data_IF_197810400298
#
_entry.id   IF_197810400298
#
_cell.length_a   1.000
_cell.length_b   1.000
_cell.length_c   1.000
_cell.angle_alpha   90.00
_cell.angle_beta   90.00
_cell.angle_gamma   90.00
#
_symmetry.space_group_name_H-M   'P 1'
#
loop_
_entity.id
_entity.type
_entity.pdbx_description
1 polymer ?
#
# COMPACT_ATOMS: atom_id res chain seq x y z
N UNK A 1 19.14 47.15 8.42
CA UNK A 1 18.07 45.47 8.21
C UNK A 1 17.96 45.07 7.36
N UNK A 2 18.48 43.59 7.54
CA UNK A 2 19.19 42.73 7.22
C UNK A 2 18.17 41.73 6.11
N UNK A 3 18.18 41.65 4.99
CA UNK A 3 17.91 41.21 3.73
C UNK A 3 17.40 39.71 3.90
N UNK A 4 17.91 39.04 4.26
CA UNK A 4 18.26 37.49 4.81
C UNK A 4 17.22 36.55 5.34
N UNK A 5 16.22 37.23 5.80
CA UNK A 5 15.05 36.42 6.58
C UNK A 5 13.65 36.16 5.77
N UNK A 6 13.75 35.86 4.54
CA UNK A 6 12.73 35.13 3.79
C UNK A 6 12.62 33.58 3.95
N UNK A 7 11.81 33.00 4.83
CA UNK A 7 11.38 31.67 4.86
C UNK A 7 11.52 31.21 3.42
N UNK A 8 12.06 30.13 3.31
CA UNK A 8 12.03 29.16 2.26
C UNK A 8 11.06 29.44 1.56
N UNK A 9 10.93 29.74 0.42
CA UNK A 9 9.33 30.04 -0.72
C UNK A 9 9.04 28.74 -0.65
N UNK A 10 7.53 29.29 -0.17
CA UNK A 10 6.14 28.22 -0.31
C UNK A 10 6.14 27.83 -1.44
N UNK A 11 6.75 26.81 -1.68
CA UNK A 11 6.78 26.21 -3.17
C UNK A 11 5.04 25.63 -2.82
N UNK A 12 4.48 25.76 -4.62
CA UNK A 12 3.48 25.56 -4.62
C UNK A 12 3.44 24.09 -4.11
N UNK A 13 2.71 23.26 -3.37
CA UNK A 13 2.06 22.06 -3.04
C UNK A 13 1.17 22.08 -3.67
N UNK A 14 0.43 20.82 -4.26
CA UNK A 14 -1.01 20.30 -4.77
C UNK A 14 -0.74 19.34 -4.57
N UNK A 15 -2.20 18.70 -3.63
CA UNK A 15 -2.31 17.39 -2.99
C UNK A 15 -3.81 17.17 -3.67
N UNK A 16 -3.25 15.66 -4.13
CA UNK A 16 -4.90 15.00 -4.42
C UNK A 16 -5.43 14.01 -3.18
N UNK A 17 -6.19 14.74 -2.11
CA UNK A 17 -7.15 14.36 -0.98
C UNK A 17 -7.51 13.05 -0.92
N UNK A 18 -8.52 13.31 -1.76
CA UNK A 18 -9.39 12.47 -1.63
C UNK A 18 -10.41 12.26 -2.92
N UNK A 19 -10.90 10.76 -3.16
CA UNK A 19 -12.13 10.66 -4.11
C UNK A 19 -12.92 11.37 -4.02
N UNK A 20 -13.81 12.27 -5.03
CA UNK A 20 -14.72 13.24 -5.18
C UNK A 20 -15.76 12.82 -4.50
N UNK A 21 -16.47 11.22 -4.24
CA UNK A 21 -17.24 10.52 -3.60
C UNK A 21 -17.10 9.45 -3.15
N UNK A 22 -17.03 8.96 -1.64
CA UNK A 22 -16.67 7.84 -1.13
C UNK A 22 -18.25 7.17 -1.15
N UNK A 23 -18.43 6.32 -1.24
CA UNK A 23 -19.93 5.68 -0.64
C UNK A 23 -19.36 4.14 0.28
N UNK A 24 -19.91 3.94 1.45
CA UNK A 24 -19.03 3.35 2.14
C UNK A 24 -20.58 2.14 3.21
N UNK A 25 -19.94 1.08 3.35
CA UNK A 25 -21.19 0.48 4.28
C UNK A 25 -21.66 -1.08 3.39
N UNK A 26 -23.00 -1.36 4.08
CA UNK A 26 -23.24 -3.01 3.52
C UNK A 26 -24.59 -2.15 2.57
N UNK A 27 -24.17 -3.13 1.07
CA UNK A 27 -25.08 -2.79 0.12
C UNK A 27 -24.34 -1.27 -0.60
N UNK A 28 -23.33 -0.92 -0.26
CA UNK A 28 -22.86 0.56 -1.34
C UNK A 28 -22.86 0.29 -2.18
N UNK A 29 -22.46 -1.06 -2.91
CA UNK A 29 -22.73 -1.20 -4.40
C UNK A 29 -23.94 -0.60 -5.41
N UNK A 30 -25.26 -1.05 -4.43
CA UNK A 30 -26.41 -1.28 -5.13
C UNK A 30 -26.83 0.41 -5.19
N UNK A 31 -26.26 0.60 -3.87
CA UNK A 31 -26.92 2.30 -3.30
C UNK A 31 -26.30 3.37 -4.46
N UNK A 32 -25.01 2.65 -4.82
CA UNK A 32 -24.08 3.78 -5.89
C UNK A 32 -24.53 3.24 -7.67
N UNK A 33 -25.62 2.52 -7.68
CA UNK A 33 -26.76 2.43 -8.88
C UNK A 33 -26.92 3.69 -10.04
N UNK A 34 -27.47 4.50 -9.17
CA UNK A 34 -27.59 5.79 -10.17
C UNK A 34 -26.35 6.91 -10.05
N UNK A 35 -25.43 6.80 -8.95
CA UNK A 35 -24.50 7.30 -9.41
C UNK A 35 -23.25 6.96 -10.39
N UNK A 36 -22.65 5.55 -10.39
CA UNK A 36 -22.39 4.93 -11.52
C UNK A 36 -22.97 5.40 -12.52
N UNK A 37 -23.87 5.43 -12.78
CA UNK A 37 -25.04 5.62 -13.91
C UNK A 37 -25.03 7.12 -14.58
N UNK A 38 -24.97 7.71 -13.55
CA UNK A 38 -24.90 9.34 -14.23
C UNK A 38 -23.31 9.80 -14.20
N UNK A 39 -22.26 9.05 -13.89
CA UNK A 39 -20.91 9.32 -14.55
C UNK A 39 -20.08 8.59 -15.78
N UNK A 40 -21.12 7.73 -16.23
CA UNK A 40 -20.36 6.83 -17.33
C UNK A 40 -21.66 6.47 -17.73
N UNK A 41 -21.78 5.96 -18.95
CA UNK A 41 -22.32 5.19 -19.90
C UNK A 41 -21.99 3.77 -20.32
N UNK A 42 -20.98 3.99 -20.77
CA UNK A 42 -20.18 2.95 -21.65
C UNK A 42 -18.92 1.96 -20.42
N UNK A 43 -19.25 1.84 -19.42
CA UNK A 43 -17.92 1.79 -18.72
C UNK A 43 -17.54 0.30 -19.03
N UNK A 44 -15.54 0.25 -19.13
CA UNK A 44 -14.79 -0.44 -18.72
C UNK A 44 -14.94 -1.23 -17.23
N UNK A 45 -15.43 -2.42 -17.33
CA UNK A 45 -15.43 -3.71 -15.77
C UNK A 45 -13.67 -4.15 -15.69
N UNK A 46 -13.08 -3.29 -14.96
CA UNK A 46 -11.46 -4.18 -14.62
C UNK A 46 -11.15 -5.05 -13.75
N UNK A 47 -11.09 -6.24 -13.97
CA UNK A 47 -10.78 -7.34 -12.93
C UNK A 47 -9.51 -7.94 -13.37
N UNK A 48 -9.50 -9.13 -12.15
CA UNK A 48 -8.11 -9.68 -12.34
C UNK A 48 -8.91 -11.62 -11.49
N UNK A 49 -7.97 -12.44 -12.04
CA UNK A 49 -8.32 -13.88 -11.15
C UNK A 49 -9.76 -14.47 -11.24
N UNK A 50 -9.51 -15.89 -11.59
CA UNK A 50 -10.95 -16.77 -11.16
C UNK A 50 -11.52 -16.37 -9.53
N UNK A 51 -10.80 -16.00 -8.65
CA UNK A 51 -11.02 -16.16 -7.22
C UNK A 51 -12.23 -14.96 -7.01
N UNK A 52 -12.59 -14.12 -7.91
CA UNK A 52 -13.02 -12.82 -7.85
C UNK A 52 -14.06 -13.05 -9.38
N UNK A 53 -14.05 -13.68 -9.71
CA UNK A 53 -14.89 -13.91 -11.46
C UNK A 53 -16.17 -13.81 -11.15
N UNK A 54 -16.60 -14.56 -9.73
CA UNK A 54 -17.97 -14.51 -9.75
C UNK A 54 -18.66 -13.31 -9.39
N UNK A 55 -18.03 -12.66 -8.61
CA UNK A 55 -18.18 -11.37 -7.72
C UNK A 55 -18.52 -10.45 -9.01
N UNK A 56 -17.08 -10.08 -9.88
CA UNK A 56 -17.15 -9.28 -10.98
C UNK A 56 -18.71 -9.53 -12.45
N UNK A 57 -18.79 -10.53 -11.77
CA UNK A 57 -20.18 -11.23 -12.99
C UNK A 57 -21.09 -10.89 -12.85
N UNK A 58 -21.35 -10.92 -11.44
CA UNK A 58 -22.87 -9.84 -10.30
C UNK A 58 -22.54 -8.49 -10.80
N UNK A 59 -21.81 -7.53 -10.82
CA UNK A 59 -21.57 -6.55 -11.31
C UNK A 59 -21.75 -6.14 -12.21
N UNK A 60 -20.96 -6.73 -13.29
CA UNK A 60 -21.25 -7.06 -15.07
C UNK A 60 -23.20 -6.92 -15.22
N UNK A 61 -23.44 -7.60 -14.37
CA UNK A 61 -24.71 -8.22 -14.55
C UNK A 61 -26.09 -6.90 -14.14
N UNK A 62 -25.17 -6.25 -12.91
CA UNK A 62 -26.14 -5.05 -12.38
C UNK A 62 -26.13 -4.02 -13.15
N UNK A 63 -24.63 -3.98 -13.59
CA UNK A 63 -24.54 -2.69 -14.48
C UNK A 63 -24.84 -2.38 -16.05
N UNK A 64 -25.65 -3.99 -16.18
CA UNK A 64 -26.32 -3.96 -18.02
C UNK A 64 -27.91 -4.13 -17.24
N UNK A 65 -28.02 -4.29 -16.00
CA UNK A 65 -29.48 -3.86 -15.89
C UNK A 65 -29.74 -2.51 -15.62
N UNK A 66 -28.76 -1.98 -15.29
CA UNK A 66 -29.02 -0.16 -15.27
C UNK A 66 -28.99 0.55 -16.88
N UNK A 67 -28.66 -0.95 -17.77
CA UNK A 67 -28.62 -0.45 -19.12
C UNK A 67 -27.36 0.28 -19.34
N UNK A 68 -26.21 -0.08 -18.93
CA UNK A 68 -24.52 0.64 -19.21
C UNK A 68 -24.34 -0.48 -20.07
N UNK A 69 -23.61 0.32 -21.03
CA UNK A 69 -22.92 -0.71 -22.64
C UNK A 69 -21.32 -1.10 -21.91
N UNK A 70 -21.66 -1.70 -20.39
CA UNK A 70 -20.04 -2.52 -19.95
C UNK A 70 -19.78 -3.68 -20.56
N UNK A 71 -18.26 -3.47 -21.02
CA UNK A 71 -17.21 -3.90 -21.25
C UNK A 71 -16.63 -4.91 -20.32
N UNK A 72 -16.37 -5.83 -20.20
CA UNK A 72 -14.74 -6.51 -19.56
C UNK A 72 -13.68 -6.75 -20.22
N UNK A 73 -12.66 -6.56 -18.94
CA UNK A 73 -11.45 -6.90 -19.38
C UNK A 73 -10.84 -7.47 -17.78
N UNK A 74 -9.65 -8.45 -17.96
CA UNK A 74 -8.92 -8.54 -17.05
C UNK A 74 -7.57 -8.82 -17.22
N UNK A 75 -6.53 -8.01 -15.94
CA UNK A 75 -5.15 -8.20 -16.00
C UNK A 75 -5.08 -9.84 -16.06
N UNK A 76 -3.83 -9.70 -17.09
CA UNK A 76 -2.83 -11.40 -16.99
C UNK A 76 -2.20 -11.40 -15.82
N UNK A 77 -1.39 -10.59 -15.62
CA UNK A 77 0.12 -10.34 -14.61
C UNK A 77 -0.73 -9.36 -14.07
N UNK A 78 0.25 -7.99 -13.50
CA UNK A 78 -0.09 -6.93 -12.42
C UNK A 78 -0.57 -5.81 -12.83
N UNK A 79 -1.11 -4.72 -12.28
CA UNK A 79 -0.55 -3.67 -13.09
C UNK A 79 0.70 -3.25 -13.84
N UNK A 80 1.15 -3.99 -14.81
CA UNK A 80 2.44 -3.82 -16.12
C UNK A 80 1.45 -3.21 -17.16
N UNK A 81 2.87 -2.84 -17.79
CA UNK A 81 2.98 -1.86 -19.02
C UNK A 81 2.05 -2.90 -20.60
N UNK A 82 2.10 -4.30 -20.18
CA UNK A 82 1.82 -4.82 -21.77
C UNK A 82 0.08 -5.11 -21.24
N UNK A 83 -0.54 -5.14 -19.73
CA UNK A 83 -1.75 -5.19 -19.41
C UNK A 83 -2.29 -4.09 -19.51
N UNK A 84 -1.94 -2.62 -19.54
CA UNK A 84 -2.16 -1.53 -19.69
C UNK A 84 -2.35 -1.30 -21.33
N UNK A 85 -1.64 -1.42 -22.12
CA UNK A 85 -1.82 -1.43 -23.51
C UNK A 85 -2.57 -2.04 -24.23
N UNK A 86 -2.80 -2.93 -24.04
CA UNK A 86 -3.91 -4.45 -24.31
C UNK A 86 -5.06 -3.66 -24.21
N UNK A 87 -5.41 -3.22 -22.92
CA UNK A 87 -7.03 -2.92 -22.16
C UNK A 87 -7.15 -1.65 -22.35
N UNK A 88 -5.72 -0.51 -22.42
CA UNK A 88 -6.46 0.70 -22.96
C UNK A 88 -6.75 0.47 -25.12
N UNK A 89 -5.98 -0.38 -25.77
CA UNK A 89 -6.63 -0.36 -27.02
C UNK A 89 -8.03 -0.84 -26.95
N UNK A 90 -8.32 -1.80 -25.60
CA UNK A 90 -9.87 -2.24 -25.69
C UNK A 90 -11.01 -1.35 -25.16
N UNK A 91 -10.46 0.03 -24.76
CA UNK A 91 -11.19 0.58 -24.05
C UNK A 91 -11.07 1.69 -25.38
N UNK A 92 -10.60 2.33 -26.17
CA UNK A 92 -10.96 2.58 -27.31
C UNK A 92 -11.65 1.98 -28.25
N UNK A 93 -11.39 0.98 -28.43
CA UNK A 93 -11.94 0.55 -30.07
C UNK A 93 -13.59 0.43 -29.00
N UNK A 94 -13.64 0.07 -28.03
CA UNK A 94 -15.33 0.29 -27.69
C UNK A 94 -15.60 1.71 -26.95
N UNK A 95 -14.98 2.90 -27.14
CA UNK A 95 -15.19 3.59 -26.77
C UNK A 95 -16.12 4.01 -25.44
N UNK A 96 -15.06 3.19 -24.93
CA UNK A 96 -15.54 3.59 -23.00
C UNK A 96 -15.35 4.85 -22.42
N UNK A 97 -16.20 5.31 -21.42
CA UNK A 97 -16.26 6.52 -21.12
C UNK A 97 -16.56 6.85 -19.98
N UNK A 98 -15.49 5.47 -19.26
CA UNK A 98 -15.20 5.45 -17.72
C UNK A 98 -14.71 4.48 -17.49
N UNK A 99 -13.99 4.15 -16.14
CA UNK A 99 -13.71 2.89 -15.90
C UNK A 99 -14.19 2.52 -14.32
N UNK A 100 -14.14 1.38 -14.08
CA UNK A 100 -14.90 0.37 -13.05
C UNK A 100 -13.83 -0.42 -12.36
N UNK A 101 -13.08 -0.47 -11.91
CA UNK A 101 -11.86 -1.12 -10.93
C UNK A 101 -12.39 -2.06 -10.39
N UNK A 102 -12.77 -3.09 -10.22
CA UNK A 102 -13.03 -4.06 -9.17
C UNK A 102 -12.19 -5.13 -8.74
N UNK A 103 -11.57 -5.28 -7.95
CA UNK A 103 -10.22 -6.17 -7.24
C UNK A 103 -9.68 -5.77 -6.21
N UNK A 104 -8.54 -6.22 -5.98
CA UNK A 104 -7.46 -5.33 -4.80
C UNK A 104 -6.91 -4.68 -5.69
N UNK A 105 -5.84 -4.03 -4.84
CA UNK A 105 -4.49 -3.05 -5.23
C UNK A 105 -4.05 -3.24 -6.55
N UNK A 106 -4.04 -4.23 -7.04
CA UNK A 106 -3.05 -4.08 -8.32
C UNK A 106 -4.61 -3.89 -9.36
N UNK A 107 -5.51 -3.92 -9.06
CA UNK A 107 -6.37 -4.15 -10.45
C UNK A 107 -7.06 -2.45 -10.16
N UNK A 108 -7.11 -2.07 -8.83
CA UNK A 108 -7.83 -0.67 -8.57
C UNK A 108 -6.76 0.34 -9.22
N UNK A 109 -4.95 0.26 -8.96
CA UNK A 109 -3.87 0.94 -9.69
C UNK A 109 -3.69 0.91 -10.94
N UNK A 110 -4.18 -0.50 -11.97
CA UNK A 110 -4.57 -0.40 -13.19
C UNK A 110 -5.11 0.42 -13.34
N UNK A 111 -6.08 0.25 -13.22
CA UNK A 111 -7.52 1.01 -13.57
C UNK A 111 -8.05 2.20 -13.10
N UNK A 112 -6.82 2.59 -12.33
CA UNK A 112 -7.06 4.68 -12.23
C UNK A 112 -5.85 5.02 -12.55
N UNK A 113 -5.13 4.25 -13.44
CA UNK A 113 -3.69 4.47 -14.32
C UNK A 113 -4.12 4.51 -15.69
N UNK A 114 -5.29 3.67 -15.96
CA UNK A 114 -5.80 3.29 -17.32
C UNK A 114 -7.01 4.67 -17.76
N UNK A 115 -7.70 4.78 -16.72
CA UNK A 115 -8.61 5.67 -17.03
C UNK A 115 -8.09 7.26 -16.87
N UNK A 116 -6.73 7.52 -16.08
CA UNK A 116 -5.66 8.55 -15.96
C UNK A 116 -5.12 8.70 -17.52
N UNK A 117 -4.56 7.63 -18.02
CA UNK A 117 -4.16 7.77 -19.72
C UNK A 117 -5.26 8.04 -20.73
N UNK A 118 -6.73 7.96 -20.64
CA UNK A 118 -7.70 7.88 -21.13
C UNK A 118 -8.65 9.33 -21.19
N UNK A 119 -8.18 10.06 -19.50
CA UNK A 119 -8.63 10.94 -19.53
C UNK A 119 -10.19 10.89 -18.89
N UNK A 120 -10.83 10.03 -18.86
CA UNK A 120 -12.06 9.49 -18.52
C UNK A 120 -11.97 9.09 -16.60
N UNK A 121 -13.26 9.53 -15.92
CA UNK A 121 -13.71 8.77 -14.99
C UNK A 121 -13.38 7.45 -14.35
N UNK A 122 -12.80 7.05 -13.15
CA UNK A 122 -12.21 6.03 -13.03
C UNK A 122 -13.44 5.80 -11.39
N UNK A 123 -13.52 4.97 -11.19
CA UNK A 123 -14.55 4.60 -10.18
C UNK A 123 -13.64 3.28 -9.76
N UNK A 124 -13.38 3.03 -7.99
CA UNK A 124 -12.81 2.17 -7.75
C UNK A 124 -14.14 1.67 -6.64
N UNK A 125 -13.85 0.26 -6.85
CA UNK A 125 -14.56 -1.32 -6.55
C UNK A 125 -13.49 -2.03 -5.41
N UNK A 126 -13.49 -1.85 -3.95
CA UNK A 126 -12.61 -2.74 -3.54
C UNK A 126 -12.98 -3.48 -3.18
N UNK A 127 -12.46 -4.85 -3.38
CA UNK A 127 -13.10 -6.53 -3.44
C UNK A 127 -12.84 -7.47 -2.02
N UNK A 128 -11.11 -6.13 -1.58
CA UNK A 128 -10.54 -6.49 0.08
C UNK A 128 -10.15 -5.37 0.86
N UNK A 129 -10.04 -5.34 1.95
CA UNK A 129 -9.47 -4.46 2.45
C UNK A 129 -7.56 -3.92 2.55
N UNK A 130 -7.35 -4.90 1.53
CA UNK A 130 -5.71 -5.49 1.63
C UNK A 130 -4.94 -4.05 1.58
N UNK A 131 -5.12 -3.02 1.05
CA UNK A 131 -4.76 -1.87 1.07
C UNK A 131 -5.05 -0.70 0.92
N UNK A 132 -4.54 0.62 0.77
CA UNK A 132 -5.48 1.98 0.60
C UNK A 132 -5.13 2.67 -0.89
N UNK A 133 -4.86 1.36 -1.88
CA UNK A 133 -4.79 1.56 -3.48
C UNK A 133 -6.36 2.11 -4.19
N UNK A 134 -7.29 1.72 -3.16
CA UNK A 134 -8.42 2.54 -3.87
C UNK A 134 -8.81 3.88 -3.86
N UNK A 135 -7.89 4.66 -2.83
CA UNK A 135 -8.29 6.00 -2.47
C UNK A 135 -7.41 6.95 -3.47
N UNK A 136 -6.18 6.67 -3.56
CA UNK A 136 -4.82 7.42 -3.93
C UNK A 136 -5.09 7.68 -5.38
N UNK A 137 -4.25 9.27 -6.11
CA UNK A 137 -3.68 9.39 -6.47
C UNK A 137 -2.62 8.95 -7.14
N UNK A 138 -1.89 7.76 -7.03
CA UNK A 138 -1.01 7.02 -7.57
C UNK A 138 -1.16 5.58 -7.89
N UNK A 139 -0.04 5.21 -8.70
CA UNK A 139 -0.11 3.40 -9.19
C UNK A 139 0.95 3.12 -9.15
N UNK A 140 0.96 1.80 -8.37
CA UNK A 140 2.21 0.92 -8.66
C UNK A 140 2.18 0.51 -10.29
N UNK A 141 3.80 0.32 -10.40
CA UNK A 141 3.60 -0.24 -11.96
C UNK A 141 4.68 -1.68 -11.58
N UNK A 142 4.14 -2.94 -11.84
CA UNK A 142 5.34 -3.59 -12.14
C UNK A 142 5.63 -4.42 -13.22
N UNK A 143 6.78 -5.22 -13.21
CA UNK A 143 6.93 -6.24 -14.45
C UNK A 143 6.40 -7.04 -14.72
N UNK A 144 6.09 -7.58 -15.89
CA UNK A 144 4.82 -8.89 -15.93
C UNK A 144 5.84 -9.50 -14.53
N UNK A 145 6.81 -9.96 -14.26
CA UNK A 145 7.26 -10.78 -13.86
C UNK A 145 6.66 -10.57 -11.57
N UNK A 146 5.61 -9.17 -12.09
CA UNK A 146 5.54 -9.20 -10.88
C UNK A 146 6.60 -8.20 -9.63
N UNK A 147 7.80 -8.07 -10.29
CA UNK A 147 8.88 -7.33 -9.27
C UNK A 147 7.82 -5.51 -9.74
N UNK A 148 8.23 -4.79 -8.89
CA UNK A 148 7.91 -3.47 -8.65
C UNK A 148 9.08 -2.58 -9.73
N UNK A 149 8.38 -1.73 -10.21
CA UNK A 149 9.24 -0.94 -11.43
C UNK A 149 9.21 0.67 -11.05
N UNK A 150 8.49 1.03 -10.52
CA UNK A 150 8.49 2.60 -10.31
C UNK A 150 6.90 2.54 -9.69
N UNK A 151 6.36 4.45 -8.96
CA UNK A 151 5.27 4.82 -8.48
C UNK A 151 5.04 5.24 -9.88
N UNK A 152 3.75 5.63 -10.30
CA UNK A 152 3.32 6.83 -11.13
C UNK A 152 1.99 7.67 -10.25
N UNK A 153 2.06 8.51 -10.55
CA UNK A 153 1.79 9.97 -9.83
C UNK A 153 0.33 10.26 -10.63
N UNK A 154 -0.98 10.52 -10.45
CA UNK A 154 -2.13 10.64 -10.83
C UNK A 154 -2.31 12.15 -10.68
N UNK A 155 -2.92 12.33 -11.61
CA UNK A 155 -3.78 13.47 -11.94
C UNK A 155 -4.98 13.83 -10.65
N UNK A 156 -5.58 13.14 -10.25
CA UNK A 156 -6.38 12.88 -9.33
C UNK A 156 -6.97 11.80 -8.90
N UNK A 157 -7.24 11.28 -7.77
CA UNK A 157 -7.94 10.82 -6.86
C UNK A 157 -9.43 10.02 -7.91
N UNK A 158 -10.19 8.78 -7.84
CA UNK A 158 -10.89 8.61 -8.32
C UNK A 158 -12.32 9.59 -8.40
N UNK A 159 -13.17 8.99 -9.19
CA UNK A 159 -14.06 10.09 -8.82
C UNK A 159 -15.00 9.54 -8.14
N UNK A 160 -15.52 8.42 -7.88
CA UNK A 160 -16.23 7.46 -7.03
C UNK A 160 -15.48 6.55 -6.28
N UNK A 161 -15.49 6.07 -5.38
CA UNK A 161 -14.61 4.79 -4.59
C UNK A 161 -15.73 4.60 -3.69
N UNK A 162 -16.27 3.20 -4.26
CA UNK A 162 -17.06 2.52 -3.16
C UNK A 162 -16.76 1.10 -2.46
N UNK A 163 -16.90 1.31 -1.10
CA UNK A 163 -16.28 0.09 -0.13
C UNK A 163 -17.44 -0.53 0.18
N UNK A 164 -18.23 -1.28 -0.48
CA UNK A 164 -19.14 -2.38 -0.07
C UNK A 164 -18.63 -3.28 0.76
N UNK A 165 -19.35 -3.30 2.25
CA UNK A 165 -18.71 -4.22 3.29
C UNK A 165 -18.93 -5.64 2.66
N UNK A 166 -19.84 -6.20 2.46
CA UNK A 166 -20.40 -7.07 1.82
C UNK A 166 -19.83 -7.90 0.52
N UNK A 167 -18.96 -6.97 0.05
CA UNK A 167 -18.10 -7.25 -0.80
C UNK A 167 -16.32 -7.95 -0.61
N UNK A 168 -16.35 -6.97 0.56
CA UNK A 168 -15.17 -6.64 1.24
C UNK A 168 -15.18 -7.94 1.83
N UNK A 169 -15.69 -8.15 2.82
CA UNK A 169 -15.87 -9.29 4.17
C UNK A 169 -15.55 -10.76 3.08
N UNK A 170 -16.14 -10.94 1.89
CA UNK A 170 -15.88 -12.06 0.87
C UNK A 170 -14.63 -12.35 0.85
N UNK A 171 -13.75 -11.66 1.18
CA UNK A 171 -12.21 -11.70 0.61
C UNK A 171 -11.68 -12.70 2.01
N UNK A 172 -10.53 -13.19 1.76
CA UNK A 172 -9.86 -14.50 2.83
C UNK A 172 -9.74 -13.50 3.84
N UNK A 173 -9.56 -13.89 4.78
CA UNK A 173 -9.20 -12.92 6.36
C UNK A 173 -7.39 -12.54 6.09
N UNK A 174 -6.55 -13.74 5.51
CA UNK A 174 -5.03 -13.02 5.20
C UNK A 174 -4.80 -11.51 4.84
N UNK A 175 -6.11 -11.21 3.61
CA UNK A 175 -5.96 -10.44 3.44
C UNK A 175 -6.63 -8.81 3.97
N UNK A 176 -6.81 -9.29 4.93
CA UNK A 176 -7.20 -8.32 6.30
C UNK A 176 -6.23 -7.76 6.93
N UNK A 177 -5.48 -8.82 7.17
CA UNK A 177 -3.91 -8.82 7.95
C UNK A 177 -3.23 -8.56 7.26
N UNK A 178 -3.38 -8.41 5.81
CA UNK A 178 -2.29 -7.78 5.02
C UNK A 178 -2.54 -6.58 5.29
N UNK A 179 -3.70 -5.78 5.09
CA UNK A 179 -4.20 -4.94 5.03
C UNK A 179 -3.71 -3.91 6.65
N UNK A 180 -4.14 -4.15 7.94
CA UNK A 180 -3.41 -4.23 8.85
C UNK A 180 -1.99 -3.75 8.85
N UNK A 181 -1.15 -3.97 8.45
CA UNK A 181 0.05 -4.15 8.47
C UNK A 181 0.50 -3.13 7.46
N UNK A 182 0.07 -2.86 6.49
CA UNK A 182 0.38 -1.86 5.69
C UNK A 182 -0.34 -0.63 5.97
N UNK A 183 -1.22 -0.62 6.37
CA UNK A 183 -1.87 0.60 7.21
C UNK A 183 -0.97 0.89 8.67
N UNK A 184 -0.47 0.43 9.52
CA UNK A 184 0.14 0.76 10.78
C UNK A 184 1.50 1.27 10.19
N UNK A 185 1.84 0.64 8.84
CA UNK A 185 3.50 1.44 8.23
C UNK A 185 2.80 3.13 8.18
N UNK A 186 1.52 3.64 7.91
CA UNK A 186 1.57 5.19 8.09
C UNK A 186 2.28 5.77 9.06
N UNK A 187 2.16 5.23 10.32
CA UNK A 187 2.59 6.08 11.32
C UNK A 187 4.31 5.49 11.37
N UNK A 188 4.70 4.71 11.21
CA UNK A 188 5.99 4.16 11.50
C UNK A 188 6.99 4.89 10.30
N UNK A 189 6.17 5.33 8.94
CA UNK A 189 6.92 6.09 8.06
C UNK A 189 6.98 6.80 8.26
N UNK A 190 5.43 8.07 8.53
CA UNK A 190 5.14 9.15 8.68
C UNK A 190 6.01 10.33 9.92
N UNK A 191 6.31 9.22 11.36
CA UNK A 191 6.54 9.48 12.45
C UNK A 191 7.90 9.91 12.22
N UNK A 192 8.85 9.21 11.63
CA UNK A 192 9.97 8.97 11.55
C UNK A 192 10.74 10.18 11.02
N UNK A 193 9.74 10.42 9.47
CA UNK A 193 10.04 11.26 8.03
C UNK A 193 9.31 12.50 8.43
N UNK A 194 8.60 12.82 9.69
CA UNK A 194 7.44 13.88 9.14
C UNK A 194 7.10 14.41 10.56
N UNK A 195 7.62 13.63 11.63
CA UNK A 195 7.28 13.88 12.99
C UNK A 195 7.35 15.17 13.59
N UNK A 196 8.47 16.00 13.06
CA UNK A 196 8.76 18.09 13.70
C UNK A 196 8.30 18.23 12.33
N UNK A 197 7.44 17.62 11.22
CA UNK A 197 7.39 19.37 10.52
C UNK A 197 6.66 20.23 10.59
N UNK A 198 7.28 21.51 10.28
CA UNK A 198 6.28 22.94 10.87
C UNK A 198 5.10 23.12 10.10
N UNK A 199 4.70 22.16 8.91
CA UNK A 199 3.80 21.87 7.98
C UNK A 199 2.50 21.66 8.51
N UNK A 200 1.36 22.10 9.02
CA UNK A 200 -0.24 22.16 9.60
C UNK A 200 -0.82 21.11 9.34
N UNK A 201 -0.74 20.65 7.31
CA UNK A 201 -1.42 20.00 7.00
C UNK A 201 -1.03 18.28 7.02
N UNK A 202 0.59 18.30 6.81
CA UNK A 202 1.70 17.45 7.70
C UNK A 202 1.20 17.00 9.02
N UNK A 203 1.59 17.60 9.83
CA UNK A 203 0.99 17.34 11.14
C UNK A 203 0.02 16.92 11.37
N UNK A 204 -0.94 17.22 10.90
CA UNK A 204 -2.54 16.21 11.15
C UNK A 204 -2.78 15.14 10.35
N UNK A 205 -1.79 15.28 9.29
CA UNK A 205 -1.67 13.55 8.74
C UNK A 205 -0.64 12.34 9.42
N UNK A 206 0.84 13.15 10.02
CA UNK A 206 1.19 11.91 11.00
C UNK A 206 0.25 11.68 12.74
N UNK A 207 -0.75 12.78 12.83
CA UNK A 207 -1.90 12.44 14.15
C UNK A 207 -2.56 11.58 13.90
N UNK A 208 -3.41 11.44 12.42
CA UNK A 208 -4.01 10.97 11.80
C UNK A 208 -3.67 9.01 11.95
N UNK A 209 -2.15 8.97 11.81
CA UNK A 209 -1.15 8.17 11.26
C UNK A 209 -1.08 7.57 12.63
N UNK A 210 -0.98 7.95 13.80
CA UNK A 210 -0.63 7.95 15.20
C UNK A 210 -2.08 7.39 15.69
N UNK A 211 -3.23 7.75 15.49
CA UNK A 211 -5.18 7.30 15.65
C UNK A 211 -5.01 6.28 15.07
N UNK A 212 -4.38 5.87 13.68
CA UNK A 212 -4.49 4.83 13.15
C UNK A 212 -4.34 3.66 13.93
N UNK A 213 -2.67 4.25 13.78
CA UNK A 213 -2.22 2.39 14.45
C UNK A 213 -2.64 2.20 15.90
N UNK A 214 -2.82 3.28 16.58
CA UNK A 214 -3.73 2.61 18.19
C UNK A 214 -4.76 1.95 17.73
N UNK A 215 -5.85 2.05 16.87
CA UNK A 215 -7.03 1.56 16.39
C UNK A 215 -6.75 0.22 15.50
N UNK A 216 -5.75 0.01 15.23
CA UNK A 216 -5.42 -1.03 13.91
C UNK A 216 -4.98 -2.68 15.44
N UNK A 217 -4.15 -1.18 16.54
CA UNK A 217 -3.41 -2.47 17.56
C UNK A 217 -4.79 -2.81 18.27
N UNK A 218 -5.40 -1.98 18.65
CA UNK A 218 -6.84 -2.71 19.53
C UNK A 218 -8.02 -3.52 18.72
N UNK A 219 -8.26 -2.93 17.98
CA UNK A 219 -9.67 -3.59 16.94
C UNK A 219 -8.94 -4.85 16.16
N UNK A 220 -7.96 -4.69 15.31
CA UNK A 220 -7.19 -6.19 14.72
C UNK A 220 -7.30 -7.24 15.18
N UNK A 221 -7.17 -8.09 16.44
CA UNK A 221 -7.38 -9.43 17.17
C UNK A 221 -8.58 -9.84 16.74
N UNK A 222 -9.45 -8.71 17.10
CA UNK A 222 -10.97 -9.16 17.16
C UNK A 222 -11.68 -9.26 15.85
N UNK A 223 -11.15 -7.95 14.71
CA UNK A 223 -11.74 -8.09 13.41
C UNK A 223 -11.31 -9.40 12.97
N UNK A 224 -10.21 -9.91 13.17
CA UNK A 224 -9.55 -11.28 12.33
C UNK A 224 -10.63 -12.09 13.00
N UNK A 225 -10.62 -12.47 14.19
CA UNK A 225 -11.45 -13.50 14.61
C UNK A 225 -13.25 -13.34 14.50
N UNK A 226 -13.84 -12.05 13.98
CA UNK A 226 -15.11 -12.23 13.76
C UNK A 226 -15.28 -11.38 12.92
N UNK A 227 -15.36 -11.32 11.74
CA UNK A 227 -15.56 -10.52 10.46
C UNK A 227 -17.24 -9.68 10.42
N UNK A 228 -18.08 -10.46 11.50
CA UNK A 228 -19.61 -9.41 11.53
C UNK A 228 -19.56 -8.25 12.83
N UNK A 229 -18.41 -8.45 13.59
CA UNK A 229 -18.03 -7.51 14.35
C UNK A 229 -17.91 -6.06 14.04
N UNK A 230 -18.15 -5.03 15.07
CA UNK A 230 -17.41 -3.30 14.39
C UNK A 230 -16.71 -3.48 14.67
N UNK A 231 -15.62 -4.28 14.87
CA UNK A 231 -13.99 -4.10 14.67
C UNK A 231 -13.76 -4.58 13.79
N UNK A 232 -14.23 -5.36 12.87
CA UNK A 232 -14.04 -5.72 11.29
C UNK A 232 -14.26 -4.42 10.47
N UNK A 233 -15.52 -4.25 10.85
CA UNK A 233 -16.06 -2.75 9.88
C UNK A 233 -14.81 -1.75 10.18
N UNK A 234 -14.26 -1.31 11.70
CA UNK A 234 -13.56 -0.43 12.02
C UNK A 234 -12.20 -0.22 11.04
N UNK A 235 -11.96 -1.78 11.03
CA UNK A 235 -10.41 -2.05 10.55
C UNK A 235 -10.69 -2.27 9.10
N UNK A 236 -11.52 -2.74 8.45
CA UNK A 236 -11.98 -2.88 6.90
C UNK A 236 -11.54 -1.15 6.49
N UNK A 237 -12.12 -0.80 6.96
CA UNK A 237 -12.36 1.12 6.59
C UNK A 237 -11.11 1.60 6.90
N UNK A 238 -10.64 1.40 8.32
CA UNK A 238 -9.17 1.95 8.79
C UNK A 238 -8.19 1.79 7.58
N UNK A 239 -7.98 0.41 7.18
CA UNK A 239 -7.17 -0.10 5.95
C UNK A 239 -7.07 0.30 4.89
N UNK A 240 -8.39 0.93 3.94
CA UNK A 240 -8.76 1.20 2.55
C UNK A 240 -8.74 2.49 2.74
N UNK A 241 -9.85 3.69 3.59
CA UNK A 241 -10.23 4.35 3.92
C UNK A 241 -9.35 5.34 4.85
N UNK A 242 -9.23 5.39 5.71
CA UNK A 242 -8.06 6.26 6.41
C UNK A 242 -7.14 5.84 6.45
N UNK A 243 -6.26 5.25 6.46
CA UNK A 243 -4.66 5.05 4.95
C UNK A 243 -4.56 6.02 4.26
N UNK A 244 -6.16 5.87 3.27
CA UNK A 244 -5.43 6.09 2.11
C UNK A 244 -5.87 8.06 2.58
N UNK A 245 -6.59 8.32 3.10
CA UNK A 245 -6.77 9.78 3.77
C UNK A 245 -5.93 10.36 4.23
N UNK A 246 -4.95 9.80 5.02
CA UNK A 246 -3.51 10.19 5.78
C UNK A 246 -2.23 10.19 4.51
N UNK A 247 -2.51 9.37 3.41
CA UNK A 247 -1.91 9.52 2.28
C UNK A 247 -2.50 10.91 1.10
N UNK A 248 -3.16 11.27 1.01
CA UNK A 248 -3.89 12.30 0.80
C UNK A 248 -3.57 13.28 1.52
N UNK A 249 -3.56 13.78 2.38
CA UNK A 249 -3.76 14.77 2.67
C UNK A 249 -1.59 14.92 3.18
N UNK A 250 -1.27 14.19 3.34
CA UNK A 250 0.33 13.97 3.99
C UNK A 250 1.09 13.83 2.27
N UNK A 251 0.70 13.59 1.12
CA UNK A 251 1.46 13.24 -0.06
C UNK A 251 2.47 12.66 0.03
N UNK A 252 3.49 12.56 -0.78
CA UNK A 252 4.49 11.85 -0.70
C UNK A 252 5.33 11.98 0.73
N UNK A 253 4.70 12.73 1.58
CA UNK A 253 5.55 12.78 2.99
C UNK A 253 5.13 12.08 3.68
N UNK A 254 4.35 11.71 3.77
CA UNK A 254 3.32 10.98 4.62
C UNK A 254 3.55 9.23 4.22
N UNK A 255 3.53 8.89 3.17
CA UNK A 255 3.40 7.45 2.10
C UNK A 255 4.15 6.29 2.40
N UNK A 256 5.52 7.05 2.45
CA UNK A 256 6.36 5.75 2.43
C UNK A 256 7.74 6.37 2.75
N UNK A 257 8.50 5.30 3.52
CA UNK A 257 10.09 5.50 3.94
C UNK A 257 10.98 4.19 4.17
N UNK A 258 11.29 3.77 4.80
CA UNK A 258 12.01 2.71 4.96
C UNK A 258 11.21 1.36 4.46
N UNK A 259 10.32 1.17 5.13
CA UNK A 259 8.99 -0.46 5.48
C UNK A 259 9.15 -0.52 4.33
N UNK A 260 8.51 0.19 2.92
CA UNK A 260 7.79 0.05 1.57
C UNK A 260 9.10 0.30 0.61
N UNK A 261 10.50 0.58 1.16
CA UNK A 261 11.30 1.07 0.22
C UNK A 261 12.02 -0.87 0.26
N UNK A 262 11.50 -1.56 1.69
CA UNK A 262 11.68 -3.33 1.78
C UNK A 262 11.16 -3.66 0.66
N UNK A 263 9.86 -3.39 1.16
CA UNK A 263 8.60 -4.12 0.13
C UNK A 263 9.33 -4.25 -1.35
N UNK A 264 9.19 -3.03 -1.67
CA UNK A 264 10.03 -2.54 -3.54
C UNK A 264 10.69 -3.70 -3.67
N UNK A 265 11.99 -3.55 -2.70
CA UNK A 265 13.14 -4.60 -3.27
C UNK A 265 13.24 -6.06 -2.80
N UNK A 266 12.32 -6.83 -1.66
CA UNK A 266 11.71 -8.15 -2.05
C UNK A 266 10.84 -8.45 -3.26
N UNK A 267 9.98 -7.78 -3.90
CA UNK A 267 9.23 -7.90 -5.00
C UNK A 267 10.20 -8.31 -5.94
N UNK A 268 11.80 -8.24 -5.84
CA UNK A 268 12.65 -8.75 -6.96
C UNK A 268 12.51 -10.06 -6.97
N UNK A 269 12.22 -10.24 -5.97
CA UNK A 269 13.06 -12.11 -5.20
C UNK A 269 11.20 -12.57 -6.20
N UNK A 270 11.67 -14.04 -7.41
CA UNK A 270 10.12 -15.03 -7.19
C UNK A 270 9.88 -14.99 -6.15
N UNK A 271 10.43 -15.82 -5.48
CA UNK A 271 9.71 -16.47 -4.23
C UNK A 271 9.21 -15.61 -3.28
N UNK A 272 8.78 -14.42 -3.53
CA UNK A 272 8.00 -13.48 -2.60
C UNK A 272 6.90 -12.94 -3.53
N UNK A 273 6.64 -13.60 -4.56
CA UNK A 273 5.41 -13.09 -5.60
C UNK A 273 4.09 -13.54 -4.90
N UNK A 274 3.97 -14.78 -4.12
CA UNK A 274 2.95 -15.25 -3.80
C UNK A 274 2.76 -14.34 -2.17
N UNK A 275 3.99 -13.68 -1.51
CA UNK A 275 3.91 -12.46 -0.01
C UNK A 275 2.52 -11.63 -0.58
N UNK A 276 1.42 -11.25 0.28
CA UNK A 276 0.35 -10.11 -0.03
C UNK A 276 1.58 -9.04 0.20
N UNK A 277 0.86 -7.42 0.03
CA UNK A 277 1.85 -6.33 -0.21
C UNK A 277 2.19 -6.00 1.50
N UNK A 278 1.23 -5.97 2.72
CA UNK A 278 1.19 -5.70 3.65
C UNK A 278 1.94 -6.43 4.26
N UNK A 279 2.12 -8.01 4.22
CA UNK A 279 3.08 -9.32 4.75
C UNK A 279 4.17 -8.54 4.46
N UNK A 280 4.68 -8.08 3.22
CA UNK A 280 6.23 -7.68 2.79
C UNK A 280 6.27 -6.20 3.68
N UNK A 281 4.99 -5.56 3.66
CA UNK A 281 5.72 -4.11 4.63
C UNK A 281 5.55 -4.15 5.90
N UNK A 282 4.57 -4.99 6.21
CA UNK A 282 4.87 -5.64 8.03
C UNK A 282 6.35 -5.79 8.67
N UNK A 283 6.95 -7.10 7.44
CA UNK A 283 8.25 -7.25 7.90
C UNK A 283 9.25 -5.90 8.02
N UNK A 284 9.44 -5.32 6.73
CA UNK A 284 9.47 -3.91 6.38
C UNK A 284 9.84 -2.46 7.44
N UNK A 285 8.63 -3.11 8.26
CA UNK A 285 8.65 -2.09 9.87
C UNK A 285 9.78 -2.16 10.54
N UNK A 286 9.69 -3.65 10.79
CA UNK A 286 10.53 -4.65 12.16
C UNK A 286 12.29 -3.93 11.18
N UNK A 287 12.60 -4.38 9.80
CA UNK A 287 13.54 -3.51 9.39
C UNK A 287 13.42 -2.18 9.85
N UNK A 288 12.68 -1.44 9.62
CA UNK A 288 12.83 0.03 9.28
C UNK A 288 13.42 0.46 11.23
N UNK A 289 12.46 -0.12 11.85
CA UNK A 289 12.49 0.03 13.39
C UNK A 289 13.85 -0.40 14.22
N UNK A 290 14.52 -1.33 13.10
CA UNK A 290 16.20 -1.62 13.57
C UNK A 290 17.25 -0.72 13.09
N UNK A 291 16.49 -0.36 11.66
CA UNK A 291 17.86 0.75 11.16
C UNK A 291 17.52 2.35 12.17
N UNK A 292 16.72 2.27 12.86
CA UNK A 292 16.57 3.22 13.91
C UNK A 292 16.91 3.34 14.94
N UNK A 293 17.24 1.46 15.49
CA UNK A 293 17.85 1.68 16.78
C UNK A 293 19.49 1.69 16.33
N UNK A 294 19.51 0.65 15.54
CA UNK A 294 20.96 0.53 15.48
C UNK A 294 21.69 1.83 15.01
N UNK A 295 21.24 2.83 13.76
CA UNK A 295 22.14 4.06 13.29
C UNK A 295 21.26 5.31 13.89
N UNK A 296 20.18 5.35 14.08
CA UNK A 296 19.32 6.34 14.19
C UNK A 296 19.78 6.57 15.81
N UNK A 297 20.09 5.97 16.77
CA UNK A 297 19.94 6.10 18.29
C UNK A 297 18.74 6.10 18.73
N UNK A 298 17.55 5.78 17.87
CA UNK A 298 16.04 6.04 18.77
C UNK A 298 15.30 4.43 19.64
N UNK A 299 16.17 4.33 20.94
CA UNK A 299 15.97 3.64 21.84
C UNK A 299 14.87 3.25 21.76
N UNK A 300 13.68 4.10 21.57
CA UNK A 300 12.03 3.82 21.20
C UNK A 300 11.49 2.95 19.91
N UNK A 301 12.34 2.89 19.38
CA UNK A 301 12.24 2.11 17.82
C UNK A 301 12.22 0.33 18.35
N UNK A 302 13.51 -0.04 19.48
CA UNK A 302 13.64 -1.17 19.77
C UNK A 302 12.21 -1.46 20.55
N UNK A 303 12.07 -0.24 21.52
CA UNK A 303 10.66 -1.46 22.56
C UNK A 303 9.68 -1.48 21.32
N UNK A 304 8.92 -0.54 20.17
CA UNK A 304 8.10 -0.69 19.57
C UNK A 304 8.18 -2.07 18.67
N UNK A 305 9.03 -2.48 18.14
CA UNK A 305 10.09 -3.49 17.47
C UNK A 305 9.09 -4.41 18.28
N UNK A 306 9.62 -4.87 19.79
CA UNK A 306 9.76 -5.67 20.59
C UNK A 306 7.74 -5.83 20.58
N UNK A 307 7.25 -4.87 20.48
CA UNK A 307 5.80 -4.61 20.90
C UNK A 307 5.28 -5.29 19.56
N UNK A 308 5.52 -4.81 18.31
CA UNK A 308 4.94 -5.39 17.13
C UNK A 308 5.30 -6.45 16.67
N UNK A 309 6.33 -7.05 16.84
CA UNK A 309 6.03 -8.44 16.89
C UNK A 309 5.50 -9.64 16.97
N UNK A 310 5.16 -9.41 18.74
CA UNK A 310 3.75 -10.40 19.08
C UNK A 310 2.75 -10.21 18.11
N UNK A 311 2.54 -8.78 17.89
CA UNK A 311 1.36 -8.63 17.51
C UNK A 311 0.91 -9.03 16.15
N UNK A 312 2.17 -9.11 15.04
CA UNK A 312 1.96 -9.45 13.61
C UNK A 312 1.99 -10.79 13.62
N UNK A 313 2.69 -11.70 14.69
CA UNK A 313 2.61 -13.21 15.03
C UNK A 313 0.94 -13.58 15.34
N UNK A 314 0.00 -12.33 16.21
CA UNK A 314 -0.93 -12.77 16.34
C UNK A 314 -2.20 -12.62 15.17
N UNK A 315 -1.62 -11.93 14.17
CA UNK A 315 -2.55 -12.12 12.76
C UNK A 315 -2.23 -12.92 11.66
N UNK A 316 -0.67 -13.86 12.30
CA UNK A 316 -0.66 -15.12 11.02
C UNK A 316 0.42 -13.97 9.91
N UNK A 317 0.80 -13.07 10.78
CA UNK A 317 1.77 -12.22 9.54
C UNK A 317 3.18 -12.45 9.50
N UNK A 318 4.18 -12.37 8.80
CA UNK A 318 5.35 -13.00 9.08
C UNK A 318 6.54 -11.44 9.35
N UNK A 319 7.56 -11.79 10.45
CA UNK A 319 7.98 -11.23 10.84
C UNK A 319 10.06 -11.34 11.06
N UNK A 320 10.01 -12.29 10.22
CA UNK A 320 11.28 -13.37 10.06
C UNK A 320 11.48 -13.31 8.32
N UNK A 321 12.33 -13.48 7.96
CA UNK A 321 12.98 -14.11 6.77
C UNK A 321 12.23 -15.63 6.09
N UNK A 322 12.07 -16.53 7.55
CA UNK A 322 11.41 -17.72 7.10
C UNK A 322 10.19 -17.94 7.15
N UNK A 323 9.24 -16.86 7.69
CA UNK A 323 8.22 -17.10 7.55
C UNK A 323 7.67 -16.24 6.13
N UNK A 324 8.92 -15.23 5.22
CA UNK A 324 8.25 -14.89 4.21
C UNK A 324 8.57 -16.20 2.87
N UNK A 325 9.33 -17.00 3.39
CA UNK A 325 9.70 -18.41 2.35
C UNK A 325 10.98 -18.09 2.20
N UNK A 326 11.63 -16.98 2.48
CA UNK A 326 12.94 -16.62 2.18
C UNK A 326 14.31 -17.68 2.69
N UNK A 327 14.00 -18.70 3.18
CA UNK A 327 15.06 -19.12 4.28
C UNK A 327 16.18 -19.48 3.73
N UNK A 328 16.07 -20.18 2.00
CA UNK A 328 16.90 -20.36 1.38
C UNK A 328 17.55 -19.53 0.78
N UNK A 329 17.66 -18.22 0.57
CA UNK A 329 18.64 -17.18 0.20
C UNK A 329 19.82 -16.83 0.44
N UNK A 330 20.79 -16.94 -0.67
CA UNK A 330 22.05 -16.61 -0.13
C UNK A 330 22.29 -15.22 0.03
N UNK A 331 23.07 -14.82 1.01
CA UNK A 331 23.58 -13.37 1.55
C UNK A 331 23.83 -12.65 0.30
N UNK A 332 24.60 -12.86 -0.72
CA UNK A 332 24.15 -12.57 -1.81
C UNK A 332 22.68 -11.81 -2.28
N UNK A 333 22.01 -13.13 -2.67
CA UNK A 333 20.73 -12.62 -3.06
C UNK A 333 20.00 -11.38 -2.30
N UNK A 334 20.19 -11.69 -1.15
CA UNK A 334 19.86 -10.57 0.32
C UNK A 334 20.54 -9.21 -0.10
N UNK A 335 21.90 -9.41 -0.22
CA UNK A 335 22.55 -7.85 -0.23
C UNK A 335 22.09 -7.14 -1.57
N UNK A 336 21.71 -8.25 -3.04
CA UNK A 336 21.28 -7.37 -4.04
C UNK A 336 19.81 -6.86 -4.12
N UNK A 337 19.31 -7.29 -2.75
CA UNK A 337 17.48 -7.06 -2.30
C UNK A 337 18.11 -5.68 -1.73
N UNK A 338 18.99 -5.51 -0.85
CA UNK A 338 19.33 -4.22 -0.34
C UNK A 338 19.70 -3.21 -1.29
N UNK A 339 20.70 -3.72 -2.33
CA UNK A 339 20.99 -2.62 -3.35
C UNK A 339 19.97 -1.75 -4.19
N UNK A 340 19.05 -2.58 -4.24
CA UNK A 340 17.48 -2.48 -4.81
C UNK A 340 16.93 -1.14 -3.75
N UNK A 341 16.80 -1.72 -2.91
CA UNK A 341 16.32 -0.62 -1.82
C UNK A 341 17.12 0.75 -1.43
N UNK A 342 18.68 0.61 -1.97
CA UNK A 342 19.50 1.81 -1.66
C UNK A 342 19.56 2.77 -2.89
N UNK A 343 18.76 2.13 -4.14
CA UNK A 343 19.02 3.38 -5.41
C UNK A 343 18.27 4.59 -5.23
N UNK A 344 19.13 5.15 -5.98
CA UNK A 344 18.56 6.60 -6.74
C UNK A 344 17.15 6.85 -6.79
N UNK A 345 16.42 7.93 -5.73
CA UNK A 345 15.36 7.96 -5.69
C UNK A 345 14.13 6.89 -4.44
N UNK A 346 14.96 6.02 -4.31
CA UNK A 346 14.47 5.22 -2.94
C UNK A 346 13.78 6.20 -2.10
N UNK A 347 12.33 5.72 -1.64
CA UNK A 347 11.77 6.46 -0.51
C UNK A 347 12.78 5.67 1.04
N UNK A 348 13.65 4.94 0.41
CA UNK A 348 14.48 4.76 2.25
C UNK A 348 15.17 5.77 2.36
N UNK A 349 15.55 6.84 1.42
CA UNK A 349 15.97 8.31 1.40
C UNK A 349 14.93 9.32 2.69
N UNK A 350 14.03 8.72 2.87
CA UNK A 350 13.40 9.74 3.83
C UNK A 350 13.20 9.63 5.27
N UNK A 351 14.12 8.60 5.43
CA UNK A 351 14.76 8.36 6.89
C UNK A 351 15.85 9.87 7.06
N UNK A 352 15.81 10.40 8.16
CA UNK A 352 16.46 11.43 8.88
C UNK A 352 17.94 10.89 8.70
N UNK A 353 18.48 9.74 8.69
CA UNK A 353 19.74 9.29 8.78
C UNK A 353 20.22 8.46 7.29
N UNK A 354 21.43 8.60 6.80
CA UNK A 354 22.39 7.87 6.36
C UNK A 354 21.86 6.45 5.99
N UNK A 355 21.40 5.31 5.31
CA UNK A 355 21.74 3.81 4.93
C UNK A 355 22.15 3.88 3.89
N UNK A 356 23.20 2.56 4.12
CA UNK A 356 23.93 2.01 3.15
C UNK A 356 23.33 0.52 2.84
N UNK A 357 23.44 -0.05 2.00
CA UNK A 357 22.87 -1.33 1.70
C UNK A 357 23.74 -2.38 2.32
N UNK A 358 24.52 -2.25 3.33
CA UNK A 358 25.41 -3.05 4.19
C UNK A 358 24.35 -3.32 5.42
N UNK A 359 24.39 -1.71 6.19
CA UNK A 359 23.51 -1.46 7.18
C UNK A 359 22.07 -1.92 7.35
N UNK A 360 21.50 -1.73 5.68
CA UNK A 360 20.03 -2.21 5.48
C UNK A 360 20.40 -4.48 5.74
N UNK A 361 21.13 -4.96 5.02
CA UNK A 361 21.47 -5.91 5.29
C UNK A 361 21.54 -6.56 6.52
N UNK A 362 22.19 -5.79 7.81
CA UNK A 362 22.16 -6.34 8.75
C UNK A 362 20.97 -6.11 9.82
N UNK A 363 19.83 -4.77 9.37
CA UNK A 363 18.72 -4.91 10.21
C UNK A 363 17.98 -5.98 9.23
N UNK A 364 17.78 -5.96 7.89
CA UNK A 364 17.02 -6.97 7.62
C UNK A 364 17.17 -8.30 8.08
N UNK A 365 18.64 -8.90 8.48
CA UNK A 365 19.00 -9.94 9.14
C UNK A 365 18.50 -10.12 10.71
N UNK A 366 18.54 -9.30 11.00
CA UNK A 366 18.52 -8.73 12.62
C UNK A 366 17.01 -7.98 12.69
N UNK A 367 15.90 -7.98 12.27
CA UNK A 367 15.06 -7.96 11.91
C UNK A 367 13.86 -8.28 13.63
N UNK A 368 13.89 -9.46 13.70
CA UNK A 368 13.50 -10.21 14.79
C UNK A 368 13.86 -10.32 15.65
N UNK A 369 15.46 -10.25 16.03
CA UNK A 369 16.07 -10.03 17.16
C UNK A 369 16.05 -9.44 18.49
N UNK A 370 15.63 -10.15 18.91
CA UNK A 370 15.58 -9.35 20.84
C UNK A 370 16.59 -9.03 21.82
N UNK A 371 17.92 -9.16 20.75
CA UNK A 371 18.78 -9.15 21.39
C UNK A 371 19.07 -7.59 21.21
N UNK A 372 19.69 -7.15 22.46
CA UNK A 372 20.70 -5.43 22.47
C UNK A 372 22.16 -5.86 21.68
N UNK A 373 22.30 -4.66 20.35
CA UNK A 373 22.77 -4.82 19.25
C UNK A 373 24.16 -5.02 19.46
N UNK A 374 25.01 -5.94 19.06
CA UNK A 374 25.98 -6.65 19.53
C UNK A 374 27.20 -5.48 19.29
N UNK A 375 28.22 -4.82 20.21
CA UNK A 375 28.79 -3.52 19.75
C UNK A 375 30.25 -3.82 18.30
N UNK A 376 29.90 -4.82 17.81
CA UNK A 376 30.60 -4.93 16.80
C UNK A 376 29.67 -5.57 15.44
N UNK A 377 29.46 -4.74 14.47
CA UNK A 377 29.01 -5.24 13.56
C UNK A 377 29.27 -6.66 13.24
N UNK A 378 28.25 -8.05 13.56
CA UNK A 378 28.77 -9.39 13.23
C UNK A 378 28.66 -9.62 11.51
N UNK A 379 28.32 -8.49 10.75
CA UNK A 379 27.97 -9.03 9.17
C UNK A 379 29.76 -8.84 8.36
N UNK A 380 30.26 -7.63 8.77
CA UNK A 380 32.10 -7.86 8.64
C UNK A 380 32.68 -9.08 8.85
N UNK A 381 32.60 -9.93 9.77
CA UNK A 381 32.63 -11.15 9.78
C UNK A 381 32.02 -12.22 8.87
N UNK A 382 31.08 -12.63 8.35
CA UNK A 382 30.20 -13.18 7.53
C UNK A 382 30.37 -13.21 6.18
N UNK A 383 30.98 -11.37 5.59
CA UNK A 383 31.12 -11.48 4.13
C UNK A 383 32.77 -11.58 4.04
N UNK A 384 33.57 -11.72 5.06
CA UNK A 384 34.91 -11.90 4.71
C UNK A 384 35.38 -13.50 4.85
N UNK A 385 33.81 -14.54 5.18
CA UNK A 385 34.14 -15.49 5.34
C UNK A 385 33.71 -16.74 4.19
N UNK A 386 32.84 -16.06 3.17
CA UNK A 386 32.42 -16.80 1.81
C UNK A 386 32.75 -16.01 0.74
#
# INVERSE_FOLDING_TARGET
MNKNNLPEEVSHCAHSIAPEKVVRGERAWEESHQLIASICRSPLLLGRSIATAELRQGLLNNLRDLGLNTVSAELKHDCCEMDLKRINALALYNSCDGVIAAGGGKVLDAGKLLAHRLSIPCITVPLSAATCAGWTALANIYSPTGAFQRDQVLARCPHLMIFDHGLVRQAPPRTLASGIADAIAKWYEASVSNGSSNDGLIQQAVQMARVLRDQLLLDGPEALKDQNSLAWIRVAEACALTAGLIGGIGGSRCRTAAAHAVHNALTQLKDCHEVLHGEKVGYGILVQLRLEEIIGGHQLAGQARRQLIPFLKGLDLPVNLEDLGLSNLSLHELHEVCQFACQKGSDLYQLPFPVNSNALLEALLGASDNGPVPVESTVTKRIAAS
#
